data_IF_658323895292
#
_entry.id   IF_658323895292
#
_cell.length_a   1.000
_cell.length_b   1.000
_cell.length_c   1.000
_cell.angle_alpha   90.00
_cell.angle_beta   90.00
_cell.angle_gamma   90.00
#
_symmetry.space_group_name_H-M   'P 1'
#
loop_
_entity.id
_entity.type
_entity.pdbx_description
1 polymer ?
#
# COMPACT_ATOMS: atom_id res chain seq x y z
N UNK A 1 8.59 -22.52 7.10
CA UNK A 1 8.18 -21.41 8.16
C UNK A 1 8.32 -20.36 7.01
N UNK A 2 7.48 -19.32 7.14
CA UNK A 2 7.84 -17.88 6.53
C UNK A 2 8.52 -17.15 6.73
N UNK A 3 9.57 -17.60 6.48
CA UNK A 3 10.73 -16.41 7.53
C UNK A 3 12.20 -16.78 6.57
N UNK A 4 12.20 -16.62 5.21
CA UNK A 4 12.79 -16.79 4.08
C UNK A 4 13.33 -15.15 3.72
N UNK A 5 14.98 -14.69 3.80
CA UNK A 5 15.07 -13.39 3.57
C UNK A 5 14.60 -13.17 2.53
N UNK A 6 13.76 -11.75 2.01
CA UNK A 6 13.70 -11.58 0.55
C UNK A 6 14.71 -11.43 -0.07
N UNK A 7 14.71 -12.33 -0.80
CA UNK A 7 15.98 -12.24 -1.69
C UNK A 7 15.92 -10.11 -2.97
N UNK A 8 16.87 -9.87 -2.47
CA UNK A 8 16.84 -8.59 -3.27
C UNK A 8 17.13 -8.68 -5.03
N UNK A 9 17.83 -9.87 -5.14
CA UNK A 9 17.71 -9.88 -6.72
C UNK A 9 16.32 -10.47 -7.21
N UNK A 10 15.25 -10.94 -6.62
CA UNK A 10 14.19 -11.45 -7.25
C UNK A 10 13.63 -10.06 -7.61
N UNK A 11 13.57 -8.90 -7.11
CA UNK A 11 13.06 -7.95 -7.67
C UNK A 11 12.81 -7.38 -9.05
N UNK A 12 14.07 -8.17 -9.84
CA UNK A 12 14.39 -8.16 -10.93
C UNK A 12 13.71 -9.00 -11.80
N UNK A 13 13.05 -9.74 -11.74
CA UNK A 13 12.17 -10.95 -12.22
C UNK A 13 10.60 -10.23 -12.32
N UNK A 14 10.18 -9.51 -11.09
CA UNK A 14 9.21 -8.95 -11.27
C UNK A 14 8.27 -8.44 -12.36
N UNK A 15 7.20 -8.61 -12.37
CA UNK A 15 6.56 -7.66 -14.05
C UNK A 15 6.58 -6.74 -13.53
N UNK A 16 6.87 -5.35 -14.86
CA UNK A 16 6.43 -4.36 -14.87
C UNK A 16 5.56 -3.73 -14.98
N UNK A 17 4.80 -2.48 -14.41
CA UNK A 17 3.83 -1.49 -14.01
C UNK A 17 3.06 -2.04 -12.50
N UNK A 18 3.61 -2.71 -11.47
CA UNK A 18 3.50 -3.18 -10.81
C UNK A 18 4.31 -2.52 -9.55
N UNK A 19 3.59 -1.51 -8.26
CA UNK A 19 4.34 -1.47 -7.01
C UNK A 19 4.84 -2.16 -6.28
N UNK A 20 6.09 -2.23 -5.95
CA UNK A 20 7.01 -3.05 -5.06
C UNK A 20 7.70 -2.54 -3.72
N UNK A 21 6.98 -2.94 -2.69
CA UNK A 21 7.69 -2.11 -1.52
C UNK A 21 8.35 -3.36 -0.73
N UNK A 22 9.71 -3.55 -0.43
CA UNK A 22 10.53 -4.78 0.26
C UNK A 22 10.79 -4.22 1.89
N UNK A 23 10.04 -4.71 2.48
CA UNK A 23 10.16 -4.22 3.93
C UNK A 23 10.53 -5.47 5.16
N UNK A 24 11.23 -5.33 6.16
CA UNK A 24 11.20 -6.40 6.78
C UNK A 24 10.34 -7.19 7.37
N UNK A 25 9.36 -6.46 7.86
CA UNK A 25 8.08 -6.88 8.00
C UNK A 25 6.97 -7.18 6.91
N UNK A 26 6.10 -7.81 6.08
CA UNK A 26 5.83 -7.59 4.41
C UNK A 26 4.26 -7.15 5.10
N UNK A 27 4.08 -6.12 5.93
CA UNK A 27 2.74 -5.62 6.35
C UNK A 27 2.71 -4.17 5.87
N UNK A 28 1.85 -3.94 5.54
CA UNK A 28 1.05 -2.51 4.93
C UNK A 28 1.98 -1.21 6.36
N UNK A 29 3.02 -0.85 5.79
CA UNK A 29 2.69 0.31 6.65
C UNK A 29 2.30 2.21 6.78
N UNK A 30 2.42 2.93 7.17
CA UNK A 30 2.11 4.25 6.66
C UNK A 30 2.50 4.94 4.97
N UNK A 31 3.77 5.15 5.49
CA UNK A 31 4.49 4.94 4.36
C UNK A 31 3.97 4.43 2.54
N UNK A 32 3.79 2.77 2.71
CA UNK A 32 3.50 2.03 1.56
C UNK A 32 2.11 2.85 1.34
N UNK A 33 0.74 2.54 2.46
CA UNK A 33 -0.50 3.00 2.29
C UNK A 33 -0.75 4.43 1.79
N UNK A 34 0.32 5.38 2.16
CA UNK A 34 -0.01 6.49 1.53
C UNK A 34 0.40 6.56 0.15
N UNK A 35 0.98 6.16 -0.49
CA UNK A 35 2.03 5.68 -1.82
C UNK A 35 0.76 5.02 -2.27
N UNK A 36 0.25 4.02 -1.67
CA UNK A 36 -1.06 3.39 -2.55
C UNK A 36 -2.37 4.03 -2.71
N UNK A 37 -2.19 4.91 -1.90
CA UNK A 37 -3.70 5.80 -1.78
C UNK A 37 -3.66 6.47 -3.21
N UNK A 38 -2.15 7.57 -3.12
CA UNK A 38 -2.21 8.52 -3.59
C UNK A 38 -2.10 8.52 -5.32
N UNK A 39 -0.72 7.21 -5.26
CA UNK A 39 -0.07 6.86 -6.71
C UNK A 39 -1.53 6.32 -7.60
N UNK A 40 -2.21 5.21 -6.57
CA UNK A 40 -2.62 4.10 -7.34
C UNK A 40 -4.06 3.87 -7.23
N UNK A 41 -4.47 4.33 -5.83
CA UNK A 41 -6.19 3.64 -5.63
C UNK A 41 -6.95 4.81 -5.94
N UNK A 42 -6.47 6.26 -5.57
CA UNK A 42 -7.75 7.76 -5.83
C UNK A 42 -7.33 7.85 -7.29
N UNK A 43 -6.27 7.64 -8.29
CA UNK A 43 -6.87 7.95 -9.29
C UNK A 43 -7.87 7.10 -10.31
N UNK A 44 -7.80 5.82 -9.64
CA UNK A 44 -8.87 4.75 -10.33
C UNK A 44 -10.40 5.05 -10.22
N UNK A 45 -10.57 5.51 -8.80
CA UNK A 45 -11.64 5.98 -7.98
C UNK A 45 -12.78 7.22 -8.75
N UNK A 46 -14.07 6.89 -9.08
CA UNK A 46 -15.56 7.96 -9.40
C UNK A 46 -16.10 7.93 -8.71
N UNK A 47 -16.11 9.19 -7.90
CA UNK A 47 -17.26 10.08 -7.14
C UNK A 47 -18.66 9.74 -7.66
N UNK A 48 -19.40 9.35 -6.01
CA UNK A 48 -19.11 8.76 -5.22
C UNK A 48 -18.45 7.54 -4.97
N UNK A 49 -17.28 7.32 -4.13
CA UNK A 49 -16.73 6.26 -3.51
C UNK A 49 -16.51 5.95 -2.13
N UNK A 50 -16.69 4.70 -1.75
CA UNK A 50 -16.73 3.77 -0.54
C UNK A 50 -15.80 3.22 -0.43
N UNK A 51 -14.80 3.32 0.71
CA UNK A 51 -13.24 2.48 0.87
C UNK A 51 -13.65 1.48 1.82
N UNK A 52 -13.76 0.39 2.06
CA UNK A 52 -14.08 -0.67 2.86
C UNK A 52 -12.50 -1.44 2.92
N UNK A 53 -12.15 -1.53 4.31
CA UNK A 53 -10.67 -2.05 4.78
C UNK A 53 -10.96 -2.60 6.28
N UNK A 54 -9.46 -3.17 6.67
CA UNK A 54 -9.55 -4.05 7.65
C UNK A 54 -8.98 -2.63 8.58
N UNK A 55 -9.00 -2.92 10.23
CA UNK A 55 -8.86 -2.19 10.95
C UNK A 55 -7.04 -2.17 11.50
N UNK A 56 -6.59 -2.35 10.54
CA UNK A 56 -5.22 -2.26 10.23
C UNK A 56 -4.61 -0.68 10.51
N UNK A 57 -4.04 -0.55 11.73
CA UNK A 57 -3.03 0.54 11.53
C UNK A 57 -3.40 2.07 11.16
N UNK A 58 -2.49 1.66 9.91
CA UNK A 58 -2.05 2.53 8.99
C UNK A 58 -3.16 2.71 7.95
N UNK A 59 -4.58 2.08 7.43
CA UNK A 59 -5.45 2.59 7.50
C UNK A 59 -6.46 4.00 8.00
N UNK A 60 -6.58 2.96 9.65
CA UNK A 60 -7.26 3.94 10.61
C UNK A 60 -6.34 5.44 11.16
N UNK A 61 -5.32 5.25 10.20
CA UNK A 61 -4.61 6.78 10.78
C UNK A 61 -4.93 8.02 10.53
N UNK A 62 -4.61 9.31 11.45
CA UNK A 62 -4.92 10.41 10.80
C UNK A 62 -5.24 10.91 9.31
N UNK A 63 -3.81 10.41 9.03
CA UNK A 63 -3.39 10.58 7.42
C UNK A 63 -4.32 10.30 6.67
N UNK A 64 -5.01 8.94 6.63
CA UNK A 64 -5.26 8.10 5.93
C UNK A 64 -6.48 8.35 5.58
N UNK A 65 -7.32 9.07 6.59
CA UNK A 65 -8.83 9.87 6.56
C UNK A 65 -8.22 11.27 5.78
N UNK A 66 -7.29 11.72 5.91
CA UNK A 66 -7.16 13.20 5.09
C UNK A 66 -7.04 12.81 3.65
N UNK A 67 -6.14 12.51 3.16
CA UNK A 67 -5.61 11.95 2.15
C UNK A 67 -7.08 11.17 1.28
N UNK A 68 -8.14 10.50 1.89
CA UNK A 68 -9.24 10.02 1.21
C UNK A 68 -10.53 11.35 0.83
N UNK A 69 -10.05 12.46 1.94
CA UNK A 69 -11.10 13.73 2.08
C UNK A 69 -10.52 15.06 1.24
N UNK A 70 -9.36 14.67 0.96
CA UNK A 70 -8.90 16.20 0.29
C UNK A 70 -9.22 15.92 -1.47
#
# INVERSE_FOLDING_TARGET
MPRGRIDSHERQSYPPGHFYAVQLKAWMDNEVWKTYLRSLLLPKLSEPSILLLDNFESHVSEESYSIVTD
#
